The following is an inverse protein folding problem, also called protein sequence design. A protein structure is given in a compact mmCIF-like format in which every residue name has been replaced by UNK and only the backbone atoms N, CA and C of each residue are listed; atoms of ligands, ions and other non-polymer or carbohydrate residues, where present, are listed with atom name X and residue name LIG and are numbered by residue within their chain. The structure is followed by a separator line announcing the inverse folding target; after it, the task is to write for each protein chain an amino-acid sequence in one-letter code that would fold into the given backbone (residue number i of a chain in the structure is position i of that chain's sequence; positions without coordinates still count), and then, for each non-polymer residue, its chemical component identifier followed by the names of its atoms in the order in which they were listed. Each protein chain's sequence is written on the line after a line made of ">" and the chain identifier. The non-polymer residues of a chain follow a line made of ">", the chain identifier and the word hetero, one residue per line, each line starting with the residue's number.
data_IF_355027142959
#
_entry.id   IF_355027142959
#
_cell.length_a   1.000
_cell.length_b   1.000
_cell.length_c   1.000
_cell.angle_alpha   90.00
_cell.angle_beta   90.00
_cell.angle_gamma   90.00
#
_symmetry.space_group_name_H-M   'P 1'
#
loop_
_entity.id
_entity.type
_entity.pdbx_description
1 polymer ?
#
# COMPACT_ATOMS: atom_id res chain seq x y z
N UNK A 1 19.16 28.77 -77.27
CA UNK A 1 18.81 29.24 -75.62
C UNK A 1 18.19 28.16 -74.93
N UNK A 2 18.86 27.29 -74.18
CA UNK A 2 18.52 26.05 -73.45
C UNK A 2 18.66 26.61 -71.95
N UNK A 3 17.43 26.40 -71.13
CA UNK A 3 17.40 26.94 -69.85
C UNK A 3 17.68 25.46 -69.01
N UNK A 4 18.65 25.44 -67.89
CA UNK A 4 18.73 24.29 -67.74
C UNK A 4 18.13 24.63 -66.01
N UNK A 5 16.89 23.85 -66.05
CA UNK A 5 16.16 23.54 -64.51
C UNK A 5 17.30 22.59 -63.98
N UNK A 6 17.55 23.27 -62.41
CA UNK A 6 18.21 22.64 -61.65
C UNK A 6 17.27 22.03 -60.01
N UNK A 7 16.68 20.98 -60.47
CA UNK A 7 15.84 20.26 -59.21
C UNK A 7 17.09 19.65 -58.09
N UNK A 8 16.74 20.76 -56.78
CA UNK A 8 17.22 20.25 -55.81
C UNK A 8 16.42 20.13 -55.17
N UNK A 9 16.87 18.27 -54.96
CA UNK A 9 15.82 17.10 -53.87
C UNK A 9 16.49 17.87 -52.43
N UNK A 10 15.98 18.09 -51.09
CA UNK A 10 16.45 18.05 -50.04
C UNK A 10 15.74 16.43 -49.31
N UNK A 11 16.74 15.86 -49.55
CA UNK A 11 16.17 15.08 -48.40
C UNK A 11 16.50 15.29 -47.05
N UNK A 12 14.99 14.85 -46.03
CA UNK A 12 14.67 15.38 -45.18
C UNK A 12 15.15 14.41 -44.62
N UNK A 13 16.39 14.07 -43.74
CA UNK A 13 16.40 12.84 -42.45
C UNK A 13 15.59 12.93 -41.38
N UNK A 14 14.59 12.77 -41.70
CA UNK A 14 13.70 12.08 -40.44
C UNK A 14 14.31 11.42 -39.58
N UNK A 15 15.10 11.72 -38.09
CA UNK A 15 15.29 11.17 -37.35
C UNK A 15 14.73 10.59 -36.39
N UNK A 16 14.28 9.53 -36.28
CA UNK A 16 13.45 8.83 -35.16
C UNK A 16 14.59 8.43 -34.08
N UNK A 17 14.43 9.56 -33.20
CA UNK A 17 14.98 9.22 -32.17
C UNK A 17 14.28 7.75 -31.17
N UNK A 18 14.59 6.66 -31.75
CA UNK A 18 14.22 5.55 -30.28
C UNK A 18 14.36 5.55 -29.16
N UNK A 19 13.98 6.09 -28.44
CA UNK A 19 13.99 6.32 -26.65
C UNK A 19 14.07 5.11 -26.58
N UNK A 20 14.76 4.67 -26.18
CA UNK A 20 15.48 3.39 -25.41
C UNK A 20 14.67 3.31 -24.32
N UNK A 21 13.84 2.65 -24.46
CA UNK A 21 12.76 2.15 -23.36
C UNK A 21 13.50 0.60 -22.74
N UNK A 22 14.06 1.65 -21.50
CA UNK A 22 14.85 0.37 -20.72
C UNK A 22 14.35 -0.44 -20.34
N UNK A 23 14.49 -1.94 -19.74
CA UNK A 23 13.47 -2.43 -19.37
C UNK A 23 12.88 -1.81 -18.09
N UNK A 24 11.51 -2.25 -17.45
CA UNK A 24 11.17 -1.75 -16.29
C UNK A 24 11.71 -3.00 -15.25
N UNK A 25 12.44 -1.80 -14.59
CA UNK A 25 12.63 -2.62 -13.30
C UNK A 25 11.85 -3.50 -12.85
N UNK A 26 12.18 -4.40 -12.44
CA UNK A 26 10.76 -5.75 -11.71
C UNK A 26 11.07 -5.45 -10.32
N UNK A 27 9.49 -5.39 -9.49
CA UNK A 27 9.14 -4.89 -8.27
C UNK A 27 10.09 -5.97 -7.41
N UNK A 28 10.80 -5.76 -6.29
CA UNK A 28 11.42 -6.24 -5.08
C UNK A 28 10.90 -5.97 -4.06
N UNK A 29 11.06 -7.06 -3.41
CA UNK A 29 10.40 -7.21 -1.94
C UNK A 29 11.92 -7.53 -0.93
N UNK A 30 12.04 -6.47 -0.31
CA UNK A 30 13.09 -6.90 0.54
C UNK A 30 12.96 -7.60 2.01
N UNK A 31 13.22 -8.22 3.06
CA UNK A 31 13.99 -9.34 2.86
C UNK A 31 13.65 -10.78 1.83
N UNK A 32 11.92 -10.11 1.44
CA UNK A 32 11.12 -11.24 0.23
C UNK A 32 9.68 -11.89 0.70
N UNK A 33 9.18 -12.76 0.15
CA UNK A 33 8.03 -12.91 0.36
C UNK A 33 8.10 -13.29 0.99
N UNK A 34 6.85 -13.46 2.44
CA UNK A 34 6.68 -13.66 3.70
C UNK A 34 5.61 -13.42 4.59
N UNK A 35 5.52 -13.72 5.80
CA UNK A 35 4.63 -13.05 6.76
C UNK A 35 5.18 -12.08 7.78
N UNK A 36 4.65 -10.89 7.88
CA UNK A 36 4.52 -9.55 8.94
C UNK A 36 4.13 -8.99 9.24
N UNK A 37 4.37 -8.72 10.08
CA UNK A 37 3.54 -7.28 11.19
C UNK A 37 3.72 -6.34 11.47
N UNK A 38 2.62 -5.73 11.45
CA UNK A 38 2.71 -3.89 12.05
C UNK A 38 1.85 -3.53 12.67
N UNK A 39 2.34 -3.35 13.71
CA UNK A 39 2.01 -2.26 14.81
C UNK A 39 1.84 -1.00 15.24
N UNK A 40 1.05 -0.16 15.73
CA UNK A 40 0.78 0.93 16.23
C UNK A 40 -0.11 1.42 17.30
N UNK A 41 -0.15 3.05 17.26
CA UNK A 41 -1.10 3.45 18.14
C UNK A 41 -2.05 3.84 16.80
N UNK A 42 -3.17 3.63 16.94
CA UNK A 42 -4.55 3.89 15.82
C UNK A 42 -5.11 4.59 17.41
N UNK A 43 -6.24 5.52 16.61
CA UNK A 43 -7.88 6.17 17.12
C UNK A 43 -8.57 5.78 15.78
N UNK A 44 -9.41 4.70 16.86
CA UNK A 44 -10.88 4.21 16.48
C UNK A 44 -11.82 5.12 16.87
N UNK A 45 -13.06 5.99 16.35
CA UNK A 45 -13.73 6.80 16.49
C UNK A 45 -15.41 6.04 15.52
N UNK A 46 -16.56 7.03 16.36
CA UNK A 46 -17.75 6.08 15.77
C UNK A 46 -18.48 5.18 16.54
N UNK A 47 -19.97 4.92 16.04
CA UNK A 47 -20.91 4.41 16.82
C UNK A 47 -20.93 4.85 18.78
N UNK A 48 -20.51 6.07 18.93
CA UNK A 48 -20.09 6.77 20.01
C UNK A 48 -19.24 6.50 21.13
N UNK A 49 -18.36 6.13 20.54
CA UNK A 49 -16.99 5.25 20.86
C UNK A 49 -15.80 6.25 20.46
N UNK A 50 -14.85 6.35 21.22
CA UNK A 50 -13.66 7.02 20.91
C UNK A 50 -12.46 6.58 21.64
N UNK A 51 -11.85 5.37 20.40
CA UNK A 51 -10.90 4.55 21.16
C UNK A 51 -9.42 5.14 20.66
N UNK A 52 -8.67 4.93 21.96
CA UNK A 52 -7.25 4.75 21.57
C UNK A 52 -6.53 3.69 21.88
N UNK A 53 -6.21 2.68 20.78
CA UNK A 53 -5.82 1.39 20.64
C UNK A 53 -4.54 1.10 20.08
N UNK A 54 -3.01 0.62 20.57
CA UNK A 54 -2.33 -0.31 19.44
C UNK A 54 -2.94 -1.20 18.83
N UNK A 55 -2.70 -1.21 17.93
CA UNK A 55 -3.44 -1.99 16.75
C UNK A 55 -2.34 -3.34 16.41
N UNK A 56 -2.20 -4.20 16.32
CA UNK A 56 -1.30 -5.09 15.55
C UNK A 56 -2.11 -5.51 14.18
N UNK A 57 -1.64 -5.69 12.89
CA UNK A 57 -2.05 -6.14 12.01
C UNK A 57 -1.13 -7.55 11.28
N UNK A 58 -1.43 -8.58 11.01
CA UNK A 58 -0.26 -9.70 10.74
C UNK A 58 -1.08 -10.17 9.25
N UNK A 59 0.00 -10.39 8.27
CA UNK A 59 -0.15 -10.93 6.92
C UNK A 59 0.78 -11.44 6.07
N UNK A 60 0.03 -12.18 4.83
CA UNK A 60 1.16 -12.70 4.08
C UNK A 60 1.56 -11.69 2.98
N UNK A 61 2.76 -11.13 2.83
CA UNK A 61 3.23 -10.57 1.45
C UNK A 61 3.83 -11.55 0.55
N UNK A 62 3.64 -11.54 -0.58
CA UNK A 62 3.75 -12.39 -1.28
C UNK A 62 3.91 -11.26 -3.13
N UNK A 63 5.20 -11.83 -3.57
CA UNK A 63 5.63 -11.27 -5.31
C UNK A 63 5.10 -12.64 -6.28
N UNK A 64 4.59 -12.03 -6.99
CA UNK A 64 4.60 -12.63 -8.52
C UNK A 64 5.99 -12.71 -9.26
N UNK A 65 5.16 -13.43 -10.63
CA UNK A 65 6.11 -13.42 -11.64
C UNK A 65 5.93 -11.93 -12.60
N UNK A 66 5.02 -11.67 -11.74
CA UNK A 66 5.01 -10.19 -12.89
C UNK A 66 5.49 -8.92 -12.57
N UNK A 67 5.27 -9.62 -10.90
CA UNK A 67 6.05 -8.20 -9.83
C UNK A 67 4.95 -7.34 -9.42
N UNK A 68 3.96 -8.10 -9.20
CA UNK A 68 2.76 -7.49 -8.43
C UNK A 68 3.01 -8.19 -7.23
N UNK A 69 2.55 -7.32 -6.35
CA UNK A 69 2.90 -7.65 -4.70
C UNK A 69 1.55 -8.23 -4.30
N UNK A 70 1.07 -9.26 -3.46
CA UNK A 70 -0.17 -9.38 -2.93
C UNK A 70 0.31 -9.40 -1.40
N UNK A 71 -1.03 -8.54 -0.86
CA UNK A 71 -0.68 -8.54 0.42
C UNK A 71 -2.01 -9.11 1.21
N UNK A 72 -2.19 -10.43 2.20
CA UNK A 72 -3.41 -10.52 2.62
C UNK A 72 -3.08 -10.80 4.24
N UNK A 73 -3.73 -9.92 5.09
CA UNK A 73 -3.96 -9.36 6.54
C UNK A 73 -4.97 -10.72 6.59
N UNK A 74 -4.51 -11.45 7.39
CA UNK A 74 -4.87 -12.54 8.13
C UNK A 74 -5.30 -12.44 9.32
N UNK A 75 -4.78 -11.82 10.26
CA UNK A 75 -4.81 -11.35 11.65
C UNK A 75 -4.62 -9.79 12.06
N UNK A 76 -5.38 -9.55 13.00
CA UNK A 76 -5.28 -8.24 14.12
C UNK A 76 -5.71 -8.41 15.46
N UNK A 77 -5.08 -7.43 16.42
CA UNK A 77 -5.48 -7.23 17.76
C UNK A 77 -5.66 -5.64 17.71
N UNK A 78 -6.41 -5.51 18.48
CA UNK A 78 -6.37 -4.13 19.14
C UNK A 78 -6.30 -4.50 20.73
N UNK A 79 -4.91 -3.84 21.40
CA UNK A 79 -5.05 -3.95 22.88
C UNK A 79 -4.50 -2.64 23.23
N UNK A 80 -4.64 -2.51 24.56
CA UNK A 80 -5.11 -1.40 25.25
C UNK A 80 -5.79 -1.89 26.90
N UNK A 81 -5.40 -0.29 27.69
CA UNK A 81 -6.42 -0.45 28.93
C UNK A 81 -7.80 -1.15 28.67
N UNK A 82 -8.00 -1.88 29.89
CA UNK A 82 -9.13 -2.16 29.97
C UNK A 82 -10.16 -1.67 30.02
N UNK A 83 -10.43 -0.41 30.33
CA UNK A 83 -11.19 1.36 30.11
C UNK A 83 -11.43 1.63 29.06
N UNK A 84 -10.29 1.56 28.32
CA UNK A 84 -10.63 1.86 27.46
C UNK A 84 -11.52 0.98 25.94
N UNK A 85 -11.86 -0.03 26.21
CA UNK A 85 -12.77 -1.02 25.32
C UNK A 85 -11.66 -1.38 24.21
N UNK A 86 -10.50 -1.41 24.29
CA UNK A 86 -10.38 -2.01 22.95
C UNK A 86 -10.22 -3.36 22.46
N UNK A 87 -10.22 -3.91 23.79
CA UNK A 87 -10.88 -5.58 24.06
C UNK A 87 -11.90 -5.69 22.89
N UNK A 88 -13.03 -5.26 22.64
CA UNK A 88 -13.80 -5.25 21.91
C UNK A 88 -14.10 -4.80 20.72
N UNK A 89 -12.71 -4.45 19.80
CA UNK A 89 -12.21 -4.41 18.97
C UNK A 89 -12.31 -5.48 18.02
N UNK A 90 -13.26 -5.47 16.93
CA UNK A 90 -13.11 -6.51 16.09
C UNK A 90 -12.90 -6.60 14.62
N UNK A 91 -12.20 -7.82 13.87
CA UNK A 91 -11.91 -7.44 12.80
C UNK A 91 -12.33 -8.66 12.03
N UNK A 92 -12.95 -8.58 10.67
CA UNK A 92 -13.10 -10.16 9.60
C UNK A 92 -12.13 -10.27 9.03
N UNK A 93 -11.96 -11.33 8.52
CA UNK A 93 -10.36 -11.49 7.65
C UNK A 93 -11.13 -12.69 6.97
N UNK A 94 -10.17 -12.18 5.55
CA UNK A 94 -8.90 -11.93 4.94
C UNK A 94 -9.09 -10.34 4.46
N UNK A 95 -8.39 -9.64 4.79
CA UNK A 95 -8.57 -8.38 4.03
C UNK A 95 -7.09 -8.49 3.57
N UNK A 96 -7.80 -7.96 1.71
CA UNK A 96 -6.72 -8.50 0.43
C UNK A 96 -6.21 -7.10 -0.18
N UNK A 97 -5.57 -6.99 -0.30
CA UNK A 97 -4.60 -5.69 -1.62
C UNK A 97 -3.21 -6.34 -2.38
N UNK A 98 -3.87 -5.96 -3.68
CA UNK A 98 -2.61 -5.73 -5.24
C UNK A 98 -2.21 -4.79 -5.18
N UNK A 99 -0.27 -4.78 -5.22
CA UNK A 99 -0.10 -3.47 -5.79
C UNK A 99 0.80 -4.12 -7.09
N UNK A 100 0.19 -3.41 -8.19
CA UNK A 100 0.67 -3.53 -9.48
C UNK A 100 2.30 -2.85 -9.54
N UNK A 101 3.12 -3.99 -10.20
CA UNK A 101 4.39 -3.33 -10.46
C UNK A 101 4.49 -1.80 -10.89
N UNK A 102 3.59 -1.74 -11.12
CA UNK A 102 3.64 -0.05 -11.86
C UNK A 102 3.22 0.87 -11.22
N UNK A 103 2.63 0.68 -9.97
CA UNK A 103 2.39 1.36 -9.30
C UNK A 103 3.65 1.78 -7.76
N UNK A 104 4.34 0.69 -8.26
CA UNK A 104 5.52 1.23 -6.67
C UNK A 104 6.47 1.81 -7.78
N UNK A 105 7.00 2.87 -6.86
CA UNK A 105 7.90 3.59 -7.48
C UNK A 105 8.78 3.49 -7.79
N UNK A 106 10.01 4.47 -8.50
CA UNK A 106 11.59 3.97 -8.54
C UNK A 106 12.35 4.53 -7.59
N UNK A 107 11.58 5.57 -7.18
CA UNK A 107 12.38 6.30 -6.19
C UNK A 107 11.84 5.74 -4.28
N UNK A 108 12.32 5.06 -3.45
CA UNK A 108 12.18 4.28 -2.71
C UNK A 108 11.82 5.33 -1.40
N UNK A 109 11.85 6.39 -1.25
CA UNK A 109 11.60 7.16 -0.36
C UNK A 109 9.91 7.75 -0.73
N UNK A 110 9.54 7.49 -2.04
CA UNK A 110 8.15 7.92 -1.97
C UNK A 110 6.88 6.50 -1.43
N UNK A 111 6.02 7.56 -1.38
CA UNK A 111 4.59 5.98 -0.38
C UNK A 111 3.96 5.66 -1.86
N UNK A 112 3.49 4.10 -1.01
CA UNK A 112 2.91 3.26 -1.96
C UNK A 112 1.55 3.18 -1.98
N UNK A 113 0.21 3.48 -2.40
CA UNK A 113 -1.14 3.77 -1.70
C UNK A 113 -1.17 1.98 -1.86
N UNK A 114 -2.35 1.43 -0.90
CA UNK A 114 -2.56 0.20 -1.10
C UNK A 114 -3.91 0.59 -0.30
N UNK A 115 -4.50 -0.22 -1.37
CA UNK A 115 -6.40 -0.43 -1.16
C UNK A 115 -6.55 -1.54 -0.43
N UNK A 116 -7.11 -1.84 0.43
CA UNK A 116 -7.75 -3.12 0.96
C UNK A 116 -9.09 -3.30 0.66
N UNK A 117 -8.91 -4.37 0.16
CA UNK A 117 -10.75 -4.66 0.32
C UNK A 117 -11.13 -5.96 1.25
N UNK A 118 -12.45 -5.89 1.20
CA UNK A 118 -13.13 -7.12 1.93
C UNK A 118 -12.95 -6.76 3.80
N UNK A 119 -12.93 -5.18 3.56
CA UNK A 119 -12.65 -5.09 5.68
C UNK A 119 -13.80 -4.61 6.07
N UNK A 120 -13.77 -5.46 7.48
CA UNK A 120 -15.24 -5.69 8.38
C UNK A 120 -14.41 -4.85 9.70
N UNK A 121 -14.84 -3.81 10.38
CA UNK A 121 -14.31 -3.61 11.61
C UNK A 121 -15.81 -3.97 12.30
N UNK A 122 -15.72 -4.17 13.99
CA UNK A 122 -16.53 -3.99 14.51
C UNK A 122 -16.17 -3.87 15.77
N UNK A 123 -17.01 -2.86 16.09
CA UNK A 123 -16.77 -2.46 18.40
C UNK A 123 -18.10 -2.26 18.98
N UNK A 124 -17.52 -3.14 20.11
CA UNK A 124 -18.09 -3.98 20.84
C UNK A 124 -19.46 -5.26 20.17
N UNK A 125 -20.60 -4.99 20.27
CA UNK A 125 -21.82 -5.69 19.38
C UNK A 125 -22.27 -5.06 18.36
N UNK A 126 -21.32 -3.92 17.66
CA UNK A 126 -22.00 -2.88 16.67
C UNK A 126 -20.73 -3.28 15.95
N UNK A 127 -21.42 -3.23 14.50
CA UNK A 127 -20.29 -3.40 13.65
C UNK A 127 -20.13 -1.63 12.52
N UNK A 128 -19.27 -1.62 12.26
CA UNK A 128 -18.78 -0.17 11.28
C UNK A 128 -19.50 -0.06 10.22
N UNK A 129 -19.61 -1.46 9.97
CA UNK A 129 -19.83 -1.49 8.35
C UNK A 129 -20.92 -2.80 8.13
N UNK A 130 -21.90 -2.65 7.62
CA UNK A 130 -23.24 -3.91 7.35
C UNK A 130 -23.07 -4.77 6.27
N UNK A 131 -21.65 -4.26 5.43
CA UNK A 131 -21.01 -4.86 4.15
C UNK A 131 -19.59 -4.86 4.15
N UNK A 132 -18.71 -5.96 3.55
CA UNK A 132 -17.61 -5.78 3.35
C UNK A 132 -17.55 -4.29 2.56
N UNK A 133 -15.76 -3.74 2.54
CA UNK A 133 -15.37 -2.30 2.40
C UNK A 133 -14.23 -2.08 1.92
N UNK A 134 -14.00 -1.37 0.79
CA UNK A 134 -11.99 -1.05 0.79
C UNK A 134 -11.89 0.48 2.25
N UNK A 135 -10.59 0.08 1.98
CA UNK A 135 -9.56 0.80 2.93
C UNK A 135 -8.62 1.14 2.53
N UNK A 136 -8.13 2.41 1.90
CA UNK A 136 -7.04 3.09 1.53
C UNK A 136 -5.89 2.93 2.37
N UNK A 137 -4.80 2.96 2.49
CA UNK A 137 -3.75 3.04 3.80
C UNK A 137 -3.07 3.61 2.59
N UNK A 138 -1.29 4.17 2.98
CA UNK A 138 -0.16 4.37 2.64
C UNK A 138 1.01 3.67 3.18
N UNK A 139 2.03 3.16 2.74
CA UNK A 139 2.90 2.33 2.73
C UNK A 139 4.44 3.25 2.39
N UNK A 140 5.35 3.36 3.38
CA UNK A 140 6.35 3.82 3.15
C UNK A 140 7.11 2.93 3.85
N UNK A 141 8.55 2.91 2.83
CA UNK A 141 9.65 2.25 3.07
C UNK A 141 10.24 2.71 4.00
N UNK A 142 11.23 1.86 5.23
CA UNK A 142 12.60 2.75 6.15
C UNK A 142 12.76 3.88 5.20
N UNK A 143 13.50 5.05 5.92
CA UNK A 143 14.47 5.82 5.34
C UNK A 143 14.97 6.42 6.86
N UNK A 144 16.40 6.49 7.20
CA UNK A 144 17.29 5.32 6.14
C UNK A 144 16.27 3.80 5.92
N UNK A 145 16.62 3.15 4.54
CA UNK A 145 16.20 1.89 4.16
C UNK A 145 16.47 0.77 5.34
N UNK A 146 17.21 1.15 6.12
CA UNK A 146 17.27 0.04 7.45
C UNK A 146 16.36 0.36 8.55
N UNK A 147 15.95 1.56 8.58
CA UNK A 147 14.72 2.02 9.98
C UNK A 147 13.17 1.09 9.14
N UNK A 148 12.54 0.78 10.18
CA UNK A 148 11.23 -0.30 10.54
C UNK A 148 10.60 0.69 9.03
N UNK A 149 9.86 -0.03 7.89
CA UNK A 149 8.63 0.43 7.20
C UNK A 149 7.55 0.60 7.85
N UNK A 150 6.60 1.78 7.23
CA UNK A 150 5.11 2.30 8.04
C UNK A 150 4.19 1.92 7.09
N UNK A 151 3.13 1.41 7.90
CA UNK A 151 1.62 1.62 7.02
C UNK A 151 1.24 2.81 7.67
N UNK A 152 0.42 3.77 6.97
CA UNK A 152 -0.28 4.71 7.84
C UNK A 152 -1.83 4.57 6.81
N UNK A 153 -3.03 4.77 7.98
CA UNK A 153 -4.06 4.58 7.34
C UNK A 153 -4.99 5.77 8.39
N UNK A 154 -5.89 6.52 7.32
CA UNK A 154 -6.69 7.24 7.25
C UNK A 154 -7.76 7.30 6.52
N UNK A 155 -8.67 6.68 7.56
CA UNK A 155 -10.03 6.17 6.32
C UNK A 155 -11.18 6.08 7.39
N UNK A 156 -12.39 6.13 6.55
CA UNK A 156 -13.27 5.83 6.86
C UNK A 156 -14.12 4.51 6.26
N UNK A 157 -14.63 3.87 7.78
CA UNK A 157 -14.67 2.20 7.62
C UNK A 157 -16.86 2.17 8.12
N UNK A 158 -17.53 2.74 7.11
CA UNK A 158 -19.05 3.19 7.38
C UNK A 158 -19.03 3.79 8.13
N UNK A 159 -19.47 3.41 9.39
CA UNK A 159 -19.90 4.66 10.49
C UNK A 159 -18.77 5.01 11.51
N UNK A 160 -17.69 4.06 11.14
CA UNK A 160 -16.09 4.26 12.10
C UNK A 160 -15.38 4.79 11.30
N UNK A 161 -14.23 5.66 11.79
CA UNK A 161 -12.99 6.30 11.20
C UNK A 161 -11.78 5.89 12.28
N UNK A 162 -10.52 5.25 11.61
CA UNK A 162 -9.33 4.69 12.21
C UNK A 162 -8.57 6.09 11.12
N UNK A 163 -7.65 6.03 12.70
CA UNK A 163 -6.57 6.69 11.68
C UNK A 163 -5.54 6.34 12.79
N UNK A 164 -4.12 6.03 12.16
CA UNK A 164 -2.98 5.40 13.11
C UNK A 164 -1.83 5.18 12.11
N UNK A 165 -0.54 5.24 12.41
CA UNK A 165 0.86 4.92 12.16
C UNK A 165 1.04 3.47 12.62
N UNK A 166 1.30 2.51 11.41
CA UNK A 166 1.95 1.44 12.38
C UNK A 166 3.12 0.91 11.43
N UNK A 167 4.30 0.89 12.42
CA UNK A 167 5.97 0.12 12.41
C UNK A 167 5.37 -1.22 11.61
N UNK A 168 6.41 -1.67 11.03
CA UNK A 168 6.99 -2.84 10.61
C UNK A 168 7.68 -3.71 11.85
N UNK A 169 7.22 -4.57 12.17
CA UNK A 169 8.28 -5.44 13.59
C UNK A 169 9.17 -6.28 13.15
N UNK A 170 9.62 -6.91 11.55
CA UNK A 170 10.51 -7.22 10.86
C UNK A 170 10.36 -5.86 9.59
N UNK A 171 11.49 -5.91 9.37
CA UNK A 171 11.21 -4.36 8.30
C UNK A 171 10.84 -5.14 7.08
N UNK A 172 10.21 -4.28 6.23
CA UNK A 172 9.88 -4.90 5.01
C UNK A 172 9.85 -3.47 3.60
N UNK A 173 10.84 -3.67 3.00
CA UNK A 173 10.99 -2.36 1.96
C UNK A 173 10.62 -3.12 0.56
N UNK A 174 9.69 -2.25 -0.56
CA UNK A 174 8.95 -2.59 -2.00
C UNK A 174 10.08 -1.56 -2.57
N UNK A 175 10.96 -1.59 -3.49
CA UNK A 175 11.64 -1.47 -4.32
C UNK A 175 11.33 -1.72 -5.55
N UNK A 176 11.63 -1.01 -6.78
CA UNK A 176 11.45 -1.08 -7.99
C UNK A 176 13.19 -0.91 -8.73
#
# INVERSE_FOLDING_TARGET
>A
MINAFRTFIIAALLGCTLAAIGPAEAARLDPGPGVYSFSGVSNLTGLGQDLRCTLTLTGSVELDSDGDVTLSVTRGAATGDFATGCSLVGFEFPWKAIIPATAIPANPSQTVPIIFQNVIVTAATRTCTDQPTTVTAQFSNGMPIDEPSTLYIDAKIGRCSVTGTFHAKTDVNLTR
#
